data_IF_475564155650
#
_entry.id   IF_475564155650
#
_cell.length_a   1.000
_cell.length_b   1.000
_cell.length_c   1.000
_cell.angle_alpha   90.00
_cell.angle_beta   90.00
_cell.angle_gamma   90.00
#
_symmetry.space_group_name_H-M   'P 1'
#
loop_
_entity.id
_entity.type
_entity.pdbx_description
1 polymer ?
#
# COMPACT_ATOMS: atom_id res chain seq x y z
N UNK A 1 -27.30 -16.32 -46.97
CA UNK A 1 -28.68 -15.75 -46.95
C UNK A 1 -28.93 -15.87 -45.30
N UNK A 2 -28.38 -16.54 -44.69
CA UNK A 2 -29.10 -16.62 -43.11
C UNK A 2 -29.09 -14.84 -41.81
N UNK A 3 -28.12 -14.32 -42.56
CA UNK A 3 -28.17 -13.13 -42.35
C UNK A 3 -29.06 -12.00 -42.69
N UNK A 4 -29.98 -12.16 -43.69
CA UNK A 4 -30.77 -11.67 -44.44
C UNK A 4 -32.19 -12.43 -45.74
N UNK A 5 -32.73 -13.01 -44.18
CA UNK A 5 -33.58 -13.97 -44.90
C UNK A 5 -34.45 -13.02 -45.82
N UNK A 6 -34.87 -11.50 -46.26
CA UNK A 6 -35.97 -11.02 -47.02
C UNK A 6 -35.57 -10.92 -48.16
N UNK A 7 -33.60 -10.89 -48.14
CA UNK A 7 -33.10 -10.26 -49.42
C UNK A 7 -33.02 -10.87 -50.77
N UNK A 8 -34.24 -10.71 -51.49
CA UNK A 8 -34.44 -11.50 -53.03
C UNK A 8 -33.70 -10.83 -54.21
N UNK A 9 -32.98 -11.77 -54.79
CA UNK A 9 -32.11 -11.58 -56.40
C UNK A 9 -33.59 -11.44 -57.40
N UNK A 10 -33.38 -10.11 -58.56
CA UNK A 10 -34.02 -9.85 -58.77
C UNK A 10 -33.33 -9.72 -60.24
N UNK A 11 -33.66 -10.20 -61.06
CA UNK A 11 -32.70 -9.92 -62.64
C UNK A 11 -33.12 -9.01 -64.13
N UNK A 12 -32.04 -7.94 -64.03
CA UNK A 12 -32.71 -7.62 -64.60
C UNK A 12 -31.61 -7.24 -66.01
N UNK A 13 -32.26 -8.12 -67.08
CA UNK A 13 -31.48 -8.12 -68.19
C UNK A 13 -30.24 -9.39 -67.76
N UNK A 14 -28.61 -9.04 -67.84
CA UNK A 14 -27.42 -9.53 -67.88
C UNK A 14 -27.03 -9.38 -66.29
N UNK A 15 -28.08 -8.29 -65.88
CA UNK A 15 -27.79 -8.18 -64.35
C UNK A 15 -28.89 -8.55 -63.13
N UNK A 16 -28.22 -9.24 -61.74
CA UNK A 16 -28.90 -9.53 -60.69
C UNK A 16 -28.73 -8.85 -59.85
N UNK A 17 -30.26 -7.62 -59.48
CA UNK A 17 -29.99 -6.96 -58.40
C UNK A 17 -30.74 -7.42 -57.26
N UNK A 18 -30.00 -7.22 -56.32
CA UNK A 18 -30.22 -7.81 -55.06
C UNK A 18 -31.19 -6.90 -53.90
N UNK A 19 -32.59 -6.87 -54.02
CA UNK A 19 -33.79 -6.17 -53.46
C UNK A 19 -34.05 -7.01 -51.96
N UNK A 20 -34.53 -5.69 -51.32
CA UNK A 20 -35.16 -6.15 -50.10
C UNK A 20 -37.14 -6.15 -50.07
N UNK A 21 -37.66 -7.06 -49.80
CA UNK A 21 -38.95 -6.52 -50.31
C UNK A 21 -39.91 -5.67 -49.20
N UNK A 22 -38.94 -5.11 -48.06
CA UNK A 22 -39.46 -4.30 -47.10
C UNK A 22 -38.54 -3.25 -46.76
N UNK A 23 -38.42 -2.09 -45.97
CA UNK A 23 -37.78 -1.41 -46.22
C UNK A 23 -36.55 -1.33 -45.81
N UNK A 24 -35.63 -0.96 -46.38
CA UNK A 24 -34.01 -1.42 -46.42
C UNK A 24 -33.48 -1.05 -44.54
N UNK A 25 -34.12 0.08 -44.12
CA UNK A 25 -34.07 1.05 -42.64
C UNK A 25 -34.27 -0.45 -41.93
N UNK A 26 -35.62 -0.84 -41.79
CA UNK A 26 -35.94 -1.96 -41.31
C UNK A 26 -35.40 -2.97 -41.23
N UNK A 27 -34.52 -3.74 -42.39
CA UNK A 27 -33.72 -4.86 -42.31
C UNK A 27 -32.51 -4.41 -41.94
N UNK A 28 -31.72 -3.52 -42.36
CA UNK A 28 -30.52 -3.38 -41.46
C UNK A 28 -30.75 -2.93 -40.18
N UNK A 29 -31.70 -2.42 -39.91
CA UNK A 29 -31.85 -2.55 -37.94
C UNK A 29 -32.19 -4.04 -37.43
N UNK A 30 -32.61 -5.01 -38.09
CA UNK A 30 -32.77 -6.43 -37.76
C UNK A 30 -31.48 -6.97 -37.77
N UNK A 31 -30.72 -6.93 -38.60
CA UNK A 31 -29.85 -7.38 -38.91
C UNK A 31 -28.41 -6.80 -38.10
N UNK A 32 -28.25 -5.49 -37.38
CA UNK A 32 -27.75 -4.81 -36.09
C UNK A 32 -28.02 -5.16 -35.15
N UNK A 33 -29.33 -6.08 -34.78
CA UNK A 33 -29.77 -6.23 -33.37
C UNK A 33 -29.23 -7.66 -33.30
N UNK A 34 -28.63 -8.15 -33.85
CA UNK A 34 -27.43 -9.37 -33.43
C UNK A 34 -26.05 -8.99 -33.27
N UNK A 35 -25.63 -7.65 -33.08
CA UNK A 35 -24.05 -7.07 -32.84
C UNK A 35 -23.88 -7.32 -31.26
N UNK A 36 -23.40 -8.67 -31.26
CA UNK A 36 -22.33 -8.98 -30.14
C UNK A 36 -21.07 -7.85 -30.29
N UNK A 37 -20.74 -7.46 -31.76
CA UNK A 37 -19.34 -7.23 -32.02
C UNK A 37 -19.85 -5.47 -31.25
N UNK A 38 -21.00 -4.97 -30.85
CA UNK A 38 -20.99 -3.29 -31.48
C UNK A 38 -20.60 -3.46 -29.32
N UNK A 39 -21.21 -4.10 -28.67
CA UNK A 39 -21.05 -4.09 -27.40
C UNK A 39 -19.46 -4.63 -26.96
N UNK A 40 -18.99 -5.44 -27.26
CA UNK A 40 -17.74 -6.07 -27.67
C UNK A 40 -16.90 -5.07 -27.77
N UNK A 41 -17.22 -4.19 -28.53
CA UNK A 41 -16.82 -3.02 -29.54
C UNK A 41 -16.38 -1.77 -27.86
N UNK A 42 -17.35 -1.45 -27.55
CA UNK A 42 -17.48 -0.93 -26.14
C UNK A 42 -16.90 -0.99 -24.94
N UNK A 43 -17.11 -2.56 -24.76
CA UNK A 43 -16.34 -3.31 -23.68
C UNK A 43 -14.61 -2.57 -24.34
N UNK A 44 -14.11 -3.23 -25.57
CA UNK A 44 -12.88 -2.90 -25.51
C UNK A 44 -12.31 -1.87 -25.66
N UNK A 45 -13.42 -0.39 -25.94
CA UNK A 45 -13.23 0.78 -25.70
C UNK A 45 -12.59 1.25 -24.00
N UNK A 46 -13.37 1.55 -23.67
CA UNK A 46 -13.57 1.10 -22.13
C UNK A 46 -12.63 0.71 -21.07
N UNK A 47 -12.25 -0.75 -21.77
CA UNK A 47 -10.79 -1.50 -20.97
C UNK A 47 -9.40 -0.76 -21.78
N UNK A 48 -9.73 -0.42 -22.81
CA UNK A 48 -8.43 0.18 -23.65
C UNK A 48 -7.95 1.69 -23.16
N UNK A 49 -9.27 2.33 -22.63
CA UNK A 49 -9.02 3.79 -21.61
C UNK A 49 -8.63 3.65 -20.55
N UNK A 50 -9.51 2.45 -19.90
CA UNK A 50 -8.94 2.22 -18.32
C UNK A 50 -7.29 2.09 -17.86
N UNK A 51 -6.98 1.07 -18.90
CA UNK A 51 -5.83 0.42 -18.78
C UNK A 51 -5.03 1.11 -19.66
N UNK A 52 -5.42 2.06 -20.23
CA UNK A 52 -3.95 3.22 -20.65
C UNK A 52 -4.02 3.98 -19.42
N UNK A 53 -4.72 4.40 -18.72
CA UNK A 53 -4.69 5.59 -17.58
C UNK A 53 -3.97 4.60 -16.21
N UNK A 54 -4.17 3.05 -16.08
CA UNK A 54 -3.81 2.52 -15.12
C UNK A 54 -2.31 2.07 -15.64
N UNK A 55 -1.79 2.14 -17.01
CA UNK A 55 -0.08 2.15 -17.15
C UNK A 55 0.35 3.45 -17.06
N UNK A 56 -0.05 4.39 -17.30
CA UNK A 56 0.37 5.27 -17.27
C UNK A 56 0.55 6.20 -15.48
N UNK A 57 0.28 5.57 -14.41
CA UNK A 57 0.31 5.86 -13.25
C UNK A 57 1.59 5.00 -12.87
N UNK A 58 2.55 5.93 -12.37
CA UNK A 58 4.07 5.29 -11.32
C UNK A 58 3.60 5.56 -10.09
N UNK A 59 3.67 4.79 -8.61
CA UNK A 59 3.96 4.63 -7.81
C UNK A 59 5.12 4.38 -6.94
N UNK A 60 5.85 4.44 -6.45
CA UNK A 60 6.87 4.34 -5.51
C UNK A 60 6.78 4.60 -3.95
N UNK A 61 6.77 2.96 -3.28
CA UNK A 61 6.54 3.40 -1.65
C UNK A 61 7.33 4.00 -1.08
N UNK A 62 7.75 5.34 -0.50
CA UNK A 62 8.58 5.96 0.28
C UNK A 62 9.04 5.63 1.63
N UNK A 63 8.20 4.77 1.76
CA UNK A 63 8.10 4.34 3.59
C UNK A 63 7.05 4.64 4.36
N UNK A 64 6.12 6.20 3.81
CA UNK A 64 4.90 6.63 4.62
C UNK A 64 3.83 6.34 3.81
N UNK A 65 2.94 6.40 4.39
CA UNK A 65 1.22 6.21 4.21
C UNK A 65 1.10 7.69 4.03
N UNK A 66 1.10 8.34 3.09
CA UNK A 66 0.41 9.75 3.14
C UNK A 66 -1.29 10.23 2.99
N UNK A 67 -1.71 10.78 3.53
CA UNK A 67 -3.55 10.85 3.46
C UNK A 67 -3.71 10.79 2.21
N UNK A 68 -4.75 10.42 2.07
CA UNK A 68 -5.35 10.27 0.70
C UNK A 68 -4.73 9.04 -0.45
N UNK A 69 -3.61 8.15 0.21
CA UNK A 69 -2.85 7.62 -0.09
C UNK A 69 -3.56 6.56 -1.40
N UNK A 70 -4.48 6.05 -1.02
CA UNK A 70 -5.07 5.11 -1.37
C UNK A 70 -5.97 5.32 -2.86
N UNK A 71 -6.75 6.51 -2.08
CA UNK A 71 -7.19 7.51 -3.57
C UNK A 71 -6.64 7.87 -4.85
N UNK A 72 -4.98 8.29 -4.14
CA UNK A 72 -4.10 8.88 -5.43
C UNK A 72 -3.49 7.63 -5.78
N UNK A 73 -3.35 6.41 -5.48
CA UNK A 73 -2.67 5.17 -5.99
C UNK A 73 -3.70 4.61 -7.28
N UNK A 74 -4.62 4.59 -7.78
CA UNK A 74 -5.61 4.41 -8.60
C UNK A 74 -5.88 5.54 -9.50
N UNK A 75 -5.96 5.41 -11.09
CA UNK A 75 -6.87 6.35 -11.70
C UNK A 75 -7.96 6.51 -11.28
N UNK A 76 -8.48 7.80 -12.22
CA UNK A 76 -10.44 7.98 -11.64
C UNK A 76 -10.78 6.96 -12.87
N UNK A 77 -10.28 6.93 -14.20
CA UNK A 77 -11.40 6.06 -14.88
C UNK A 77 -11.45 4.59 -14.01
N UNK A 78 -10.28 4.34 -13.22
CA UNK A 78 -10.40 2.68 -12.83
C UNK A 78 -11.32 2.77 -11.26
N UNK A 79 -11.22 3.84 -11.06
CA UNK A 79 -12.48 4.22 -9.77
C UNK A 79 -13.88 4.21 -10.29
N UNK A 80 -14.00 4.95 -11.16
CA UNK A 80 -15.21 5.35 -11.94
C UNK A 80 -15.96 3.74 -12.55
N UNK A 81 -15.08 3.54 -13.17
CA UNK A 81 -15.59 1.98 -13.97
C UNK A 81 -16.06 0.94 -13.42
N UNK A 82 -14.84 0.77 -12.17
CA UNK A 82 -15.43 -0.25 -10.86
C UNK A 82 -16.90 0.30 -10.09
N UNK A 83 -16.63 1.51 -9.60
CA UNK A 83 -18.05 1.88 -8.91
C UNK A 83 -19.16 1.90 -9.84
N UNK A 84 -19.39 2.05 -11.05
CA UNK A 84 -20.16 2.01 -12.04
C UNK A 84 -20.88 0.60 -11.83
N UNK A 85 -19.32 -0.74 -12.06
CA UNK A 85 -19.73 -2.15 -11.68
C UNK A 85 -20.77 -2.45 -10.49
N UNK A 86 -19.83 -1.67 -9.22
CA UNK A 86 -20.45 -2.56 -8.11
C UNK A 86 -21.81 -1.69 -7.70
N UNK A 87 -21.60 -0.20 -8.07
CA UNK A 87 -23.46 0.33 -7.14
C UNK A 87 -24.09 0.79 -8.66
N UNK A 88 -23.76 0.19 -9.76
CA UNK A 88 -24.80 0.46 -11.31
C UNK A 88 -24.56 1.30 -11.88
N UNK A 89 -24.57 1.49 -13.07
CA UNK A 89 -24.24 2.61 -14.01
C UNK A 89 -25.10 3.90 -13.57
N UNK A 90 -24.35 4.73 -13.00
CA UNK A 90 -24.84 6.10 -12.96
C UNK A 90 -23.97 6.77 -12.67
N UNK A 91 -23.85 8.18 -13.40
CA UNK A 91 -23.18 9.37 -14.33
C UNK A 91 -23.16 10.09 -12.79
N UNK A 92 -24.05 10.16 -11.76
CA UNK A 92 -24.44 11.46 -10.65
C UNK A 92 -23.50 10.49 -9.44
N UNK A 93 -23.28 9.19 -9.62
CA UNK A 93 -22.39 8.49 -8.28
C UNK A 93 -21.27 8.93 -8.31
N UNK A 94 -20.21 9.56 -8.83
CA UNK A 94 -19.00 10.03 -8.89
C UNK A 94 -18.70 10.54 -7.41
N UNK A 95 -19.49 10.65 -6.21
CA UNK A 95 -19.14 11.77 -5.10
C UNK A 95 -19.38 10.75 -3.86
N UNK A 96 -19.26 9.43 -3.65
CA UNK A 96 -19.28 8.71 -2.99
C UNK A 96 -17.70 7.82 -2.93
N UNK A 97 -16.94 7.92 -2.50
CA UNK A 97 -15.86 7.32 -2.48
C UNK A 97 -16.27 6.11 -1.55
N UNK A 98 -16.69 4.90 -1.81
CA UNK A 98 -16.89 3.64 -0.97
C UNK A 98 -15.50 3.17 -1.15
N UNK A 99 -14.82 2.47 0.27
CA UNK A 99 -13.92 1.84 0.97
C UNK A 99 -13.55 0.56 -0.20
N UNK A 100 -15.32 -0.04 -0.56
CA UNK A 100 -15.14 -1.41 -1.58
C UNK A 100 -14.62 -1.21 -3.01
N UNK A 101 -15.09 -0.01 -3.80
CA UNK A 101 -14.34 0.86 -5.39
C UNK A 101 -12.93 0.79 -4.69
N UNK A 102 -12.10 1.56 -3.84
CA UNK A 102 -11.12 2.07 -3.60
C UNK A 102 -9.77 0.24 -3.14
N UNK A 103 -10.27 -0.20 -2.48
CA UNK A 103 -10.59 -1.52 -2.67
C UNK A 103 -9.86 -2.81 -3.82
N UNK A 104 -10.93 -2.97 -4.32
CA UNK A 104 -11.27 -3.02 -5.59
C UNK A 104 -10.52 -2.80 -6.69
N UNK A 105 -10.13 -1.45 -6.98
CA UNK A 105 -9.62 -0.64 -7.73
C UNK A 105 -7.80 -0.59 -7.89
N UNK A 106 -7.58 -0.85 -6.43
CA UNK A 106 -5.74 -1.01 -6.01
C UNK A 106 -5.78 -2.65 -6.29
N UNK A 107 -6.54 -3.44 -6.37
CA UNK A 107 -6.28 -5.18 -6.36
C UNK A 107 -6.18 -5.02 -7.81
N UNK A 108 -7.11 -4.61 -8.75
CA UNK A 108 -7.25 -4.31 -10.25
C UNK A 108 -5.73 -4.24 -10.91
N UNK A 109 -5.55 -2.78 -10.33
CA UNK A 109 -3.87 -1.99 -10.08
C UNK A 109 -3.09 -3.17 -10.08
N UNK A 110 -2.53 -3.11 -8.73
CA UNK A 110 -1.92 -4.70 -8.46
C UNK A 110 -1.53 -5.90 -9.58
N UNK A 111 -2.53 -6.27 -9.66
CA UNK A 111 -3.22 -7.29 -10.41
C UNK A 111 -2.57 -7.02 -11.81
N UNK A 112 -2.44 -5.97 -12.44
CA UNK A 112 -1.95 -6.02 -13.73
C UNK A 112 -1.00 -5.64 -14.53
N UNK A 113 -0.34 -6.66 -15.61
CA UNK A 113 0.97 -6.26 -16.43
C UNK A 113 1.02 -5.25 -17.56
N UNK A 114 1.46 -4.74 -17.98
CA UNK A 114 1.80 -4.40 -18.80
C UNK A 114 2.02 -4.89 -20.36
N UNK A 115 2.73 -6.04 -20.10
CA UNK A 115 2.15 -6.99 -21.61
C UNK A 115 2.64 -8.57 -20.69
N UNK A 116 2.22 -9.29 -21.12
CA UNK A 116 2.61 -11.05 -20.87
C UNK A 116 3.45 -11.35 -21.51
N UNK A 117 4.50 -12.20 -21.02
CA UNK A 117 5.04 -13.50 -21.72
C UNK A 117 5.05 -14.43 -21.36
N UNK A 118 4.68 -15.19 -22.38
CA UNK A 118 4.29 -16.73 -22.35
C UNK A 118 4.84 -17.87 -21.24
N UNK A 119 5.80 -17.12 -21.01
CA UNK A 119 7.03 -18.12 -19.37
C UNK A 119 6.80 -16.98 -18.38
N UNK A 120 5.66 -15.76 -18.59
CA UNK A 120 6.13 -15.38 -17.17
C UNK A 120 5.58 -16.07 -15.68
N UNK A 121 5.77 -15.47 -14.55
CA UNK A 121 4.82 -16.16 -13.35
C UNK A 121 3.39 -15.74 -13.64
N UNK A 122 2.60 -16.80 -12.50
CA UNK A 122 0.96 -16.47 -12.86
C UNK A 122 0.66 -15.16 -12.28
N UNK A 123 1.84 -14.32 -11.72
CA UNK A 123 1.00 -13.68 -10.99
C UNK A 123 1.05 -12.33 -12.22
N UNK A 124 0.20 -11.05 -12.01
CA UNK A 124 0.19 -10.18 -12.54
C UNK A 124 1.57 -8.52 -11.87
N UNK A 125 2.06 -9.11 -11.16
CA UNK A 125 2.48 -7.91 -10.22
C UNK A 125 4.24 -7.26 -11.13
N UNK A 126 3.84 -6.09 -10.94
CA UNK A 126 4.78 -5.65 -10.90
C UNK A 126 5.16 -4.46 -9.72
N UNK A 127 6.73 -4.23 -9.58
CA UNK A 127 7.54 -3.37 -8.27
C UNK A 127 7.31 -2.47 -8.34
N UNK A 128 6.96 -1.88 -9.85
CA UNK A 128 7.25 0.14 -10.06
C UNK A 128 5.25 0.66 -9.69
N UNK A 129 4.52 0.30 -10.18
CA UNK A 129 2.81 0.11 -9.71
C UNK A 129 2.14 -0.97 -8.21
N UNK A 130 2.78 -0.96 -6.79
CA UNK A 130 2.41 -1.64 -5.70
C UNK A 130 1.48 -0.48 -5.68
N UNK A 131 0.76 -0.73 -5.34
CA UNK A 131 -0.61 0.13 -4.82
C UNK A 131 -0.24 -0.05 -2.91
N UNK A 132 -0.88 0.78 -2.25
CA UNK A 132 -0.08 0.57 -1.23
C UNK A 132 -1.46 -0.12 -0.42
N UNK A 133 -2.57 -0.82 -0.67
CA UNK A 133 -3.34 -2.00 -0.19
C UNK A 133 -2.40 -2.94 -0.17
N UNK A 134 -1.95 -3.33 -1.01
CA UNK A 134 -1.22 -4.92 -0.96
C UNK A 134 -0.22 -4.44 -0.27
N UNK A 135 0.67 -3.05 -0.40
CA UNK A 135 1.72 -2.81 0.54
C UNK A 135 1.33 -3.33 2.16
N UNK A 136 0.54 -2.45 2.39
CA UNK A 136 0.20 -2.86 3.89
C UNK A 136 -0.42 -3.68 4.32
N UNK A 137 -1.33 -4.55 3.41
CA UNK A 137 -1.77 -5.83 3.83
C UNK A 137 -0.38 -6.65 3.84
N UNK A 138 0.24 -6.83 3.14
CA UNK A 138 1.64 -7.42 3.22
C UNK A 138 2.70 -7.08 4.76
N UNK A 139 2.59 -5.81 5.18
CA UNK A 139 3.71 -5.55 6.00
C UNK A 139 2.67 -5.95 7.25
N UNK A 140 1.14 -5.61 7.93
CA UNK A 140 0.36 -6.37 8.66
C UNK A 140 0.78 -7.37 8.51
N UNK A 141 0.47 -8.45 7.56
CA UNK A 141 0.40 -9.66 8.44
C UNK A 141 1.81 -10.00 8.66
N UNK A 142 2.78 -9.37 7.98
CA UNK A 142 4.02 -9.78 8.65
C UNK A 142 4.67 -9.55 9.83
N UNK A 143 3.55 -8.61 10.60
CA UNK A 143 3.57 -7.26 11.57
C UNK A 143 2.88 -8.68 12.58
N UNK A 144 1.60 -9.01 12.36
CA UNK A 144 0.89 -10.13 13.21
C UNK A 144 1.28 -11.40 13.19
N UNK A 145 1.47 -11.89 11.98
CA UNK A 145 1.65 -13.05 12.40
C UNK A 145 3.42 -13.70 12.66
N UNK A 146 4.24 -13.26 11.58
CA UNK A 146 5.25 -13.67 10.98
C UNK A 146 5.82 -14.48 10.56
N UNK A 147 4.70 -15.26 9.75
CA UNK A 147 3.93 -16.75 9.27
C UNK A 147 4.65 -16.53 7.91
N UNK A 148 5.85 -16.59 7.37
CA UNK A 148 6.30 -17.09 5.59
C UNK A 148 5.17 -17.81 5.08
N UNK A 149 4.66 -18.73 5.35
CA UNK A 149 3.93 -19.73 4.55
C UNK A 149 2.49 -18.94 4.27
N UNK A 150 1.50 -18.12 5.19
CA UNK A 150 0.39 -17.14 4.92
C UNK A 150 1.46 -16.09 4.25
N UNK A 151 1.61 -14.95 4.26
CA UNK A 151 2.78 -14.23 3.36
C UNK A 151 2.14 -15.00 1.85
N UNK A 152 3.12 -15.79 1.97
CA UNK A 152 3.06 -16.70 0.41
C UNK A 152 1.84 -17.12 0.02
N UNK A 153 0.73 -17.22 0.76
CA UNK A 153 -0.32 -17.63 0.36
C UNK A 153 -1.20 -16.60 -0.47
N UNK A 154 -1.38 -15.63 0.52
CA UNK A 154 -2.08 -14.39 0.01
C UNK A 154 -1.25 -13.23 -1.77
N UNK A 155 0.05 -13.57 -1.22
CA UNK A 155 0.62 -13.03 -2.11
C UNK A 155 0.53 -14.17 -3.61
N UNK A 156 -0.31 -14.82 -3.27
CA UNK A 156 -0.46 -15.99 -4.79
C UNK A 156 -1.68 -15.79 -5.06
N UNK A 157 -2.45 -15.64 -4.00
CA UNK A 157 -4.06 -14.95 -4.30
C UNK A 157 -4.17 -13.42 -4.81
N UNK A 158 -2.90 -12.71 -5.13
CA UNK A 158 -3.22 -11.96 -5.41
C UNK A 158 -3.31 -9.95 -4.77
N UNK A 159 -3.28 -10.50 -3.23
CA UNK A 159 -3.84 -9.93 -2.23
C UNK A 159 -2.41 -8.94 -1.24
N UNK A 160 -1.58 -9.68 -1.44
CA UNK A 160 -0.44 -8.73 -0.61
C UNK A 160 0.70 -8.72 -1.32
N UNK A 161 2.07 -8.27 -0.85
CA UNK A 161 3.80 -8.20 -1.37
C UNK A 161 3.69 -9.53 -1.16
N UNK A 162 4.83 -10.40 -1.92
CA UNK A 162 5.68 -11.33 -1.48
C UNK A 162 6.41 -11.12 -0.19
N UNK A 163 6.71 -12.21 0.20
CA UNK A 163 7.82 -12.75 1.47
C UNK A 163 8.85 -11.57 1.08
N UNK A 164 9.65 -11.81 0.22
CA UNK A 164 11.12 -10.91 -0.12
C UNK A 164 10.78 -9.74 -0.38
N UNK A 165 10.04 -9.31 -0.73
CA UNK A 165 9.78 -7.84 -1.05
C UNK A 165 9.40 -7.29 0.48
N UNK A 166 8.78 -7.87 1.47
CA UNK A 166 8.19 -7.47 2.45
C UNK A 166 9.40 -7.86 3.18
N UNK A 167 10.39 -8.17 3.20
CA UNK A 167 12.05 -8.26 4.10
C UNK A 167 12.84 -7.14 3.38
N UNK A 168 12.43 -7.04 1.76
CA UNK A 168 13.71 -5.95 2.00
C UNK A 168 13.27 -4.02 2.00
N UNK A 169 11.85 -4.30 2.36
CA UNK A 169 11.02 -2.91 2.76
C UNK A 169 11.36 -2.89 4.25
N UNK A 170 11.45 -4.40 5.23
CA UNK A 170 11.88 -4.22 6.35
C UNK A 170 13.65 -3.72 6.35
N UNK A 171 14.01 -3.46 5.53
CA UNK A 171 15.91 -3.55 6.09
C UNK A 171 16.19 -2.22 5.30
N UNK A 172 14.50 -1.85 4.25
CA UNK A 172 15.43 -0.52 3.48
C UNK A 172 14.83 0.43 4.83
N UNK A 173 13.97 0.43 5.58
CA UNK A 173 13.04 1.04 6.62
C UNK A 173 14.32 1.11 7.83
N UNK A 174 15.02 -0.03 8.14
CA UNK A 174 16.07 -0.15 9.07
C UNK A 174 17.29 0.57 8.71
N UNK A 175 17.53 0.56 7.54
CA UNK A 175 18.69 1.35 6.62
C UNK A 175 18.46 3.01 6.98
N UNK A 176 17.14 3.64 6.70
CA UNK A 176 16.50 4.65 7.14
C UNK A 176 16.47 4.81 8.57
N UNK A 177 16.21 4.10 9.38
CA UNK A 177 16.44 4.82 10.76
C UNK A 177 17.97 5.40 10.77
N UNK A 178 18.94 3.98 10.69
CA UNK A 178 20.14 4.04 11.30
C UNK A 178 20.76 5.20 10.45
N UNK A 179 20.33 5.90 9.47
CA UNK A 179 20.71 6.91 8.69
C UNK A 179 20.15 8.41 9.63
N UNK A 180 19.09 8.10 9.86
CA UNK A 180 18.49 9.21 10.52
C UNK A 180 19.13 9.25 12.05
N UNK A 181 19.63 7.82 12.93
CA UNK A 181 20.37 8.08 14.00
C UNK A 181 21.98 9.02 13.54
N UNK A 182 22.30 9.03 12.55
CA UNK A 182 23.69 9.09 12.25
C UNK A 182 23.92 11.10 11.89
N UNK A 183 22.58 11.01 11.87
CA UNK A 183 22.15 12.55 11.72
C UNK A 183 21.59 13.59 13.03
N UNK A 184 20.84 12.55 13.95
CA UNK A 184 20.12 12.99 15.10
C UNK A 184 20.70 12.71 16.58
N UNK A 185 21.98 11.33 16.30
CA UNK A 185 22.48 11.02 17.42
C UNK A 185 21.59 10.50 18.41
N UNK A 186 20.33 10.06 18.06
CA UNK A 186 19.11 9.34 18.89
C UNK A 186 18.44 8.58 17.82
N UNK A 187 18.01 7.37 18.26
CA UNK A 187 16.69 6.64 18.09
C UNK A 187 15.37 6.87 18.57
N UNK A 188 14.82 7.82 18.28
CA UNK A 188 13.21 8.25 18.26
C UNK A 188 12.21 8.15 17.79
N UNK A 189 10.74 7.58 17.99
CA UNK A 189 9.58 7.78 16.62
C UNK A 189 9.46 8.99 16.13
N UNK A 190 9.54 8.66 14.59
CA UNK A 190 9.48 9.88 13.60
C UNK A 190 8.31 10.90 14.07
N UNK A 191 7.35 10.35 14.91
CA UNK A 191 6.04 11.68 15.30
C UNK A 191 6.38 12.88 16.47
N UNK A 192 7.42 12.05 16.87
CA UNK A 192 8.11 12.91 18.00
C UNK A 192 8.70 14.08 17.20
N UNK A 193 8.75 15.48 17.70
CA UNK A 193 9.22 16.96 17.44
C UNK A 193 10.48 17.07 17.88
N UNK A 194 11.45 17.54 16.92
CA UNK A 194 13.07 17.48 17.51
C UNK A 194 12.80 19.31 18.02
N UNK A 195 14.23 19.73 18.51
CA UNK A 195 14.04 20.43 19.81
C UNK A 195 13.19 20.45 20.80
N UNK A 196 12.26 20.07 21.51
CA UNK A 196 11.26 19.88 22.47
C UNK A 196 11.52 19.31 23.43
N UNK A 197 11.57 19.84 24.87
CA UNK A 197 11.93 18.64 25.62
C UNK A 197 10.81 17.91 25.95
N UNK A 198 11.96 16.08 26.51
CA UNK A 198 11.57 14.92 25.88
C UNK A 198 11.86 14.50 27.60
N UNK A 199 10.81 14.02 28.41
CA UNK A 199 10.68 12.92 29.19
C UNK A 199 10.21 11.63 28.77
N UNK A 200 10.91 10.55 29.38
CA UNK A 200 11.24 9.23 28.99
C UNK A 200 10.87 8.28 30.70
N UNK A 201 9.61 7.82 30.41
CA UNK A 201 9.53 6.53 31.77
C UNK A 201 9.99 5.19 31.58
N UNK A 202 10.56 4.63 31.70
CA UNK A 202 11.40 3.09 31.26
C UNK A 202 11.05 2.66 32.65
N UNK A 203 10.33 1.13 31.75
CA UNK A 203 9.83 0.35 33.11
C UNK A 203 9.98 -1.06 32.52
N UNK A 204 10.39 -1.91 33.10
CA UNK A 204 11.16 -3.10 32.43
C UNK A 204 9.53 -4.31 33.63
N UNK A 205 9.15 -4.56 31.70
CA UNK A 205 7.90 -6.07 32.09
C UNK A 205 8.66 -7.20 32.30
N UNK A 206 8.73 -7.36 34.04
CA UNK A 206 9.44 -8.56 34.50
C UNK A 206 8.84 -9.86 33.96
N UNK A 207 9.35 -11.03 33.64
CA UNK A 207 8.30 -12.35 33.81
C UNK A 207 7.89 -12.42 35.06
N UNK A 208 7.05 -13.55 35.43
CA UNK A 208 6.43 -14.23 36.54
C UNK A 208 7.01 -15.51 36.64
N UNK A 209 7.78 -15.77 36.91
CA UNK A 209 8.11 -17.50 36.34
C UNK A 209 7.53 -18.71 37.21
N UNK A 210 6.12 -17.98 38.32
CA UNK A 210 5.69 -18.92 38.89
C UNK A 210 4.11 -19.19 37.68
N UNK A 211 4.22 -18.83 36.32
CA UNK A 211 3.05 -19.06 35.77
C UNK A 211 3.43 -20.11 34.66
N UNK A 212 2.57 -21.27 35.12
CA UNK A 212 3.11 -22.69 34.36
C UNK A 212 2.37 -22.53 33.01
N UNK A 213 1.37 -21.60 32.75
CA UNK A 213 0.44 -21.42 31.86
C UNK A 213 1.23 -19.85 30.62
N UNK A 214 1.74 -19.50 30.67
CA UNK A 214 2.23 -18.24 29.74
C UNK A 214 3.24 -18.55 28.63
N UNK A 215 2.25 -19.44 27.68
CA UNK A 215 3.18 -19.16 26.55
C UNK A 215 2.72 -18.08 25.83
N UNK A 216 3.94 -17.15 25.97
CA UNK A 216 3.80 -15.99 25.39
C UNK A 216 4.22 -14.93 26.69
N UNK A 217 4.94 -14.88 27.81
CA UNK A 217 5.26 -13.70 28.57
C UNK A 217 6.43 -12.43 27.57
N UNK A 218 6.15 -11.48 27.92
CA UNK A 218 6.73 -10.53 26.99
C UNK A 218 7.80 -10.06 28.28
N UNK A 219 8.76 -10.47 27.79
CA UNK A 219 9.93 -10.14 28.26
C UNK A 219 10.48 -8.81 27.51
N UNK A 220 10.92 -7.19 28.16
CA UNK A 220 11.19 -6.18 27.86
C UNK A 220 11.00 -5.07 28.66
N UNK A 221 11.60 -4.05 27.64
CA UNK A 221 11.79 -2.75 28.90
C UNK A 221 10.64 -1.59 28.06
N UNK A 222 9.77 -1.33 28.49
CA UNK A 222 8.56 -0.12 27.98
C UNK A 222 9.36 0.94 28.23
N UNK A 223 9.32 2.01 27.32
CA UNK A 223 9.64 3.48 27.05
C UNK A 223 8.39 4.17 26.68
N UNK A 224 7.81 4.62 27.50
CA UNK A 224 6.87 5.77 27.24
C UNK A 224 7.39 7.08 27.35
N UNK A 225 7.73 7.96 26.08
CA UNK A 225 7.77 9.35 25.81
C UNK A 225 6.47 10.47 25.51
N UNK A 226 7.07 11.65 26.59
CA UNK A 226 6.22 12.70 27.09
C UNK A 226 6.85 14.05 26.38
N UNK A 227 6.18 14.73 25.48
CA UNK A 227 6.62 15.81 24.88
C UNK A 227 5.93 17.08 25.50
N UNK A 228 6.97 17.80 26.06
CA UNK A 228 6.49 19.23 26.83
C UNK A 228 6.79 20.48 25.52
N UNK A 229 5.62 20.78 25.00
CA UNK A 229 5.79 21.72 23.93
C UNK A 229 5.74 22.86 24.64
N UNK A 230 6.55 23.93 24.40
CA UNK A 230 5.59 25.42 25.47
C UNK A 230 5.65 26.53 24.32
N UNK A 231 4.90 27.70 24.58
CA UNK A 231 4.62 29.03 23.68
C UNK A 231 5.97 29.67 23.54
N UNK A 232 5.53 29.52 21.92
CA UNK A 232 7.55 30.07 21.42
C UNK A 232 8.32 28.91 20.94
N UNK A 233 8.20 27.51 21.45
CA UNK A 233 9.10 26.62 21.21
C UNK A 233 7.45 25.03 21.12
N UNK A 234 7.66 25.14 20.21
CA UNK A 234 6.63 23.81 19.90
C UNK A 234 7.49 22.72 18.90
N UNK A 235 8.80 23.39 18.68
CA UNK A 235 9.49 22.21 18.20
C UNK A 235 9.33 21.98 16.11
N UNK A 236 10.47 21.29 15.62
CA UNK A 236 10.39 21.13 14.51
C UNK A 236 9.55 19.57 14.37
N UNK A 237 8.66 19.28 12.90
CA UNK A 237 8.79 17.85 12.78
C UNK A 237 10.24 17.57 11.86
N UNK A 238 10.51 16.19 12.27
CA UNK A 238 11.48 15.35 12.07
C UNK A 238 11.22 14.91 10.65
N UNK A 239 12.83 15.21 9.57
CA UNK A 239 12.45 14.59 8.34
C UNK A 239 12.44 13.06 8.83
N UNK A 240 11.80 12.60 8.30
CA UNK A 240 11.64 11.24 7.89
C UNK A 240 12.52 10.71 6.10
N UNK A 241 13.55 9.83 6.27
CA UNK A 241 14.47 9.42 5.59
C UNK A 241 13.65 8.44 4.89
N UNK A 242 13.44 9.06 3.20
CA UNK A 242 12.47 7.86 2.30
C UNK A 242 13.21 6.69 2.00
N UNK A 243 12.57 5.89 1.80
CA UNK A 243 13.10 4.67 1.30
C UNK A 243 13.23 4.57 0.11
N UNK A 244 13.73 4.08 -0.74
CA UNK A 244 14.17 3.73 -2.21
C UNK A 244 13.54 2.51 -2.27
N UNK A 245 12.56 2.10 -2.85
CA UNK A 245 11.48 0.94 -2.84
C UNK A 245 11.81 0.31 -3.73
N UNK A 246 12.40 1.17 -5.09
CA UNK A 246 12.96 0.26 -6.18
C UNK A 246 13.97 -0.89 -6.40
N UNK A 247 14.58 -0.73 -5.52
CA UNK A 247 15.29 -1.93 -5.39
C UNK A 247 15.15 -2.92 -5.17
N UNK A 248 15.18 -3.71 -6.52
CA UNK A 248 14.65 -5.37 -6.38
C UNK A 248 15.77 -6.44 -5.18
N UNK A 249 16.97 -5.76 -5.07
CA UNK A 249 18.20 -6.58 -4.78
C UNK A 249 17.54 -6.66 -2.74
N UNK A 250 17.74 -7.47 -2.13
CA UNK A 250 18.31 -7.12 -0.57
C UNK A 250 19.42 -6.08 -0.71
N UNK A 251 18.98 -5.27 -0.18
CA UNK A 251 20.04 -4.45 0.68
C UNK A 251 20.59 -4.99 1.81
N UNK A 252 22.04 -4.89 1.98
CA UNK A 252 22.96 -5.36 3.29
C UNK A 252 22.14 -4.28 4.41
N UNK A 253 21.50 -5.33 5.14
CA UNK A 253 21.37 -4.61 6.91
C UNK A 253 22.44 -3.54 7.17
N UNK A 254 22.48 -2.23 7.27
CA UNK A 254 23.52 -1.12 7.85
C UNK A 254 23.92 -1.68 9.08
N UNK A 255 25.22 -1.72 9.50
CA UNK A 255 25.87 -1.72 10.81
C UNK A 255 25.15 -0.57 11.86
N UNK A 256 25.00 -1.25 12.73
CA UNK A 256 23.86 -0.65 13.89
C UNK A 256 24.78 0.38 14.85
N UNK A 257 25.05 1.40 14.95
CA UNK A 257 25.82 2.42 15.55
C UNK A 257 26.34 2.09 16.28
N UNK A 258 28.02 2.33 16.43
CA UNK A 258 28.27 1.92 17.95
C UNK A 258 28.27 1.86 19.61
N UNK A 259 27.73 2.87 19.70
CA UNK A 259 26.98 3.23 21.36
C UNK A 259 26.35 2.05 21.50
N UNK A 260 25.18 1.25 20.14
CA UNK A 260 24.27 0.35 20.38
C UNK A 260 25.12 -1.03 20.88
N UNK A 261 26.25 -1.29 20.26
CA UNK A 261 26.97 -2.56 20.37
C UNK A 261 27.87 -2.30 21.28
N UNK A 262 28.30 -1.29 22.19
CA UNK A 262 29.34 -0.86 23.00
C UNK A 262 28.14 -0.27 24.12
N UNK A 263 28.09 -0.70 25.21
CA UNK A 263 27.89 -0.27 26.52
C UNK A 263 28.93 0.03 27.19
N UNK A 264 29.49 0.78 27.73
CA UNK A 264 30.69 1.27 28.36
C UNK A 264 29.75 1.00 29.96
N UNK A 265 30.84 0.93 30.97
CA UNK A 265 29.73 0.84 32.24
C UNK A 265 30.00 2.14 32.75
N UNK A 266 28.68 2.32 33.48
CA UNK A 266 28.34 3.22 33.87
C UNK A 266 28.66 3.01 35.44
N UNK A 267 29.44 3.55 36.42
CA UNK A 267 29.89 4.05 37.65
C UNK A 267 29.13 5.12 38.10
N UNK A 268 28.02 4.79 38.77
CA UNK A 268 27.35 5.83 39.45
C UNK A 268 28.05 5.84 40.45
N UNK A 269 28.35 7.58 40.40
CA UNK A 269 29.24 8.35 41.45
C UNK A 269 28.30 8.01 42.79
N UNK A 270 29.01 7.53 43.90
CA UNK A 270 28.37 7.44 45.15
C UNK A 270 28.55 8.96 45.50
N UNK A 271 27.46 9.49 45.82
CA UNK A 271 27.37 10.93 46.50
C UNK A 271 27.97 10.62 48.03
N UNK A 272 28.57 11.34 47.97
CA UNK A 272 28.77 11.55 49.85
C UNK A 272 27.80 12.18 50.28
N UNK A 273 27.03 11.93 51.30
CA UNK A 273 25.94 12.50 51.43
C UNK A 273 26.56 13.46 52.58
N UNK A 274 27.10 14.55 52.70
CA UNK A 274 27.34 15.21 53.40
C UNK A 274 26.44 15.62 54.60
N UNK A 275 26.56 14.77 55.73
CA UNK A 275 25.74 14.80 56.93
C UNK A 275 25.71 16.39 56.98
N UNK A 276 24.99 17.41 56.76
CA UNK A 276 24.88 18.88 57.46
C UNK A 276 23.94 18.17 58.41
N UNK A 277 24.89 18.41 60.00
CA UNK A 277 24.11 18.00 61.66
C UNK A 277 23.33 19.83 61.17
N UNK A 278 22.60 20.14 60.75
CA UNK A 278 21.80 20.91 61.42
C UNK A 278 21.35 20.86 62.30
N UNK A 279 21.66 21.63 63.94
CA UNK A 279 20.89 21.82 64.81
C UNK A 279 19.64 22.72 64.70
N UNK A 280 18.28 21.72 65.31
CA UNK A 280 17.50 23.15 65.41
C UNK A 280 17.08 23.38 66.74
N UNK A 281 17.08 24.54 67.10
CA UNK A 281 16.77 25.31 68.20
C UNK A 281 15.63 25.00 68.30
N UNK A 282 14.92 24.57 69.51
CA UNK A 282 13.50 24.83 69.73
C UNK A 282 13.30 26.42 70.33
N UNK A 283 12.53 27.16 69.52
CA UNK A 283 12.28 28.70 70.22
C UNK A 283 10.60 28.82 69.58
#
# INVERSE_FOLDING_TARGET
MEAFPDLQAHKQGRDVLLLFNDDVGATIKLATRTNYDDEAMILYKAAQIVRKDMMAMQYIFNGTFETGCQQNSVPQSLKTIVGMILGGPNIKMQSIEEQTTLTSSQLLQFNSSICRRKDSSPVFHSTEREPFLSIYLGLLLHAETRKRGLIHKMYFLGLSLSYDRIMNLSTALGNSICEAFNIENVVCPAKLRSGVFTTAAVNNIYHNPSSTTAKGSLHGTVISLFQHPVPGNVGVERLTIPIDSTVSKRENLKPLPKAYTIVPPVFLRKETCRNTNGSWSDD
#
